data_IF_740050493084
#
_entry.id   IF_740050493084
#
_cell.length_a   1.000
_cell.length_b   1.000
_cell.length_c   1.000
_cell.angle_alpha   90.00
_cell.angle_beta   90.00
_cell.angle_gamma   90.00
#
_symmetry.space_group_name_H-M   'P 1'
#
loop_
_entity.id
_entity.type
_entity.pdbx_description
1 polymer ?
#
# COMPACT_ATOMS: atom_id res chain seq x y z
N UNK A 1 -6.30 -7.74 -8.88
CA UNK A 1 -5.43 -8.69 -7.36
C UNK A 1 -6.57 -9.90 -7.91
N UNK A 2 -4.99 -11.41 -7.80
CA UNK A 2 -5.99 -12.15 -7.34
C UNK A 2 -5.35 -12.66 -6.05
N UNK A 3 -5.84 -12.94 -5.17
CA UNK A 3 -5.94 -13.85 -3.95
C UNK A 3 -6.31 -14.87 -3.82
N UNK A 4 -5.53 -16.03 -3.93
CA UNK A 4 -5.78 -17.47 -4.05
C UNK A 4 -5.29 -18.25 -2.46
N UNK A 5 -4.35 -17.48 -1.91
CA UNK A 5 -4.13 -17.77 -0.23
C UNK A 5 -3.42 -16.55 0.76
N UNK A 6 -3.39 -17.23 1.85
CA UNK A 6 -2.51 -15.93 2.71
C UNK A 6 -1.71 -16.07 2.23
N UNK A 7 -0.68 -17.17 2.19
CA UNK A 7 0.86 -17.22 1.73
C UNK A 7 0.80 -16.16 0.46
N UNK A 8 0.15 -16.20 -0.43
CA UNK A 8 0.16 -15.18 -1.29
C UNK A 8 0.34 -13.92 -1.11
N UNK A 9 -0.66 -13.63 0.11
CA UNK A 9 -0.87 -11.75 0.31
C UNK A 9 0.38 -11.64 1.00
N UNK A 10 0.85 -12.63 1.82
CA UNK A 10 2.44 -11.99 2.41
C UNK A 10 3.30 -12.16 1.93
N UNK A 11 3.51 -12.72 0.94
CA UNK A 11 4.73 -12.50 -0.36
C UNK A 11 4.36 -11.30 -1.04
N UNK A 12 3.58 -11.29 -1.54
CA UNK A 12 3.41 -9.71 -2.16
C UNK A 12 3.04 -8.56 -1.45
N UNK A 13 2.87 -8.82 0.15
CA UNK A 13 3.06 -7.57 1.09
C UNK A 13 4.68 -7.38 1.36
N UNK A 14 5.43 -8.65 1.56
CA UNK A 14 6.95 -8.17 1.41
C UNK A 14 7.50 -7.68 0.34
N UNK A 15 7.34 -8.55 -1.05
CA UNK A 15 7.35 -7.63 -2.46
C UNK A 15 6.99 -6.05 -2.02
N UNK A 16 5.99 -5.59 -1.96
CA UNK A 16 5.42 -4.00 -1.44
C UNK A 16 6.21 -3.74 -0.70
N UNK A 17 6.55 -4.02 0.46
CA UNK A 17 7.72 -3.02 1.46
C UNK A 17 8.94 -3.31 0.56
N UNK A 18 9.77 -3.98 -0.07
CA UNK A 18 10.46 -3.77 -1.13
C UNK A 18 10.45 -2.88 -1.82
N UNK A 19 9.17 -2.79 -2.77
CA UNK A 19 9.17 -1.83 -3.71
C UNK A 19 9.18 -0.83 -3.09
N UNK A 20 8.28 -0.12 -2.03
CA UNK A 20 8.43 1.18 -1.10
C UNK A 20 9.50 1.76 -1.05
N UNK A 21 10.13 0.81 -0.40
CA UNK A 21 11.52 1.21 0.19
C UNK A 21 12.43 2.13 -0.94
N UNK A 22 12.33 0.95 -1.78
CA UNK A 22 13.20 1.42 -2.97
C UNK A 22 13.01 2.56 -3.55
N UNK A 23 11.51 2.85 -3.67
CA UNK A 23 10.96 4.17 -4.51
C UNK A 23 11.26 5.02 -3.20
N UNK A 24 10.96 4.78 -2.01
CA UNK A 24 11.65 6.12 -1.26
C UNK A 24 12.92 6.58 -0.95
N UNK A 25 13.90 5.55 -1.50
CA UNK A 25 15.03 6.14 -1.83
C UNK A 25 15.48 6.68 -3.12
N UNK A 26 14.57 6.60 -3.75
CA UNK A 26 15.24 7.08 -5.11
C UNK A 26 14.10 8.22 -5.18
N UNK A 27 13.19 8.40 -4.79
CA UNK A 27 12.82 9.51 -4.61
C UNK A 27 13.10 10.46 -3.21
N UNK A 28 14.75 10.17 -2.73
CA UNK A 28 14.60 10.70 -1.16
C UNK A 28 13.84 10.96 -0.25
N UNK A 29 12.77 10.67 -0.19
CA UNK A 29 11.52 11.02 0.56
C UNK A 29 12.16 10.66 2.40
N UNK A 30 11.27 12.10 2.89
CA UNK A 30 11.82 12.50 4.15
C UNK A 30 10.89 11.05 4.59
N UNK A 31 9.87 10.36 4.39
CA UNK A 31 9.11 9.29 4.96
C UNK A 31 9.82 7.59 4.68
N UNK A 32 9.14 7.20 5.97
CA UNK A 32 10.13 5.94 6.00
C UNK A 32 8.50 5.09 5.61
N UNK A 33 8.99 3.74 5.56
CA UNK A 33 7.76 2.58 4.92
C UNK A 33 6.89 2.28 6.48
N UNK A 34 7.75 2.57 7.68
CA UNK A 34 6.60 2.65 8.71
C UNK A 34 5.37 3.81 8.79
N UNK A 35 5.79 5.11 8.23
CA UNK A 35 4.54 6.02 7.97
C UNK A 35 3.69 5.57 7.14
N UNK A 36 3.92 5.10 5.68
CA UNK A 36 2.79 4.92 4.77
C UNK A 36 2.65 3.53 5.26
N UNK A 37 2.90 2.81 5.96
CA UNK A 37 2.46 1.89 6.98
C UNK A 37 1.19 2.49 7.79
N UNK A 38 1.66 3.45 8.41
CA UNK A 38 0.57 3.97 9.62
C UNK A 38 -0.24 4.82 9.01
N UNK A 39 0.20 5.06 8.14
CA UNK A 39 -0.95 6.38 7.22
C UNK A 39 -1.98 5.53 6.58
N UNK A 40 -1.87 4.17 6.05
CA UNK A 40 -3.03 3.39 5.70
C UNK A 40 -3.74 2.35 6.86
N UNK A 41 -2.93 2.04 8.02
CA UNK A 41 -3.46 1.66 8.69
C UNK A 41 -4.90 2.69 9.61
N UNK A 42 -3.99 3.84 9.70
CA UNK A 42 -4.84 4.60 10.57
C UNK A 42 -5.97 5.71 9.75
N UNK A 43 -6.42 5.36 8.26
CA UNK A 43 -6.79 5.60 7.31
C UNK A 43 -8.51 5.92 8.02
N UNK A 44 -9.01 7.01 7.21
CA UNK A 44 -10.44 7.82 7.59
C UNK A 44 -11.06 7.61 6.38
N UNK A 45 -10.38 7.52 4.92
CA UNK A 45 -11.32 6.54 3.84
C UNK A 45 -10.10 7.46 2.59
N UNK A 46 -10.82 7.49 1.37
CA UNK A 46 -10.30 7.10 0.28
C UNK A 46 -9.06 8.73 -0.02
N UNK A 47 -9.75 9.77 0.53
CA UNK A 47 -8.65 10.88 1.01
C UNK A 47 -7.50 10.97 1.29
N UNK A 48 -7.34 9.54 2.25
CA UNK A 48 -6.11 9.26 2.63
C UNK A 48 -5.12 8.65 1.87
N UNK A 49 -5.32 8.15 0.84
CA UNK A 49 -5.01 7.49 -0.24
C UNK A 49 -4.15 8.95 -1.43
N UNK A 50 -4.65 9.15 -1.32
CA UNK A 50 -3.72 10.76 -1.82
C UNK A 50 -2.74 11.28 -1.14
N UNK A 51 -2.61 11.32 0.40
CA UNK A 51 -1.88 11.82 0.92
C UNK A 51 -0.73 10.96 1.04
N UNK A 52 -0.98 9.55 0.82
CA UNK A 52 0.24 8.45 0.80
C UNK A 52 1.32 9.23 -0.64
N UNK A 53 0.42 8.91 -1.63
CA UNK A 53 0.99 9.21 -2.83
C UNK A 53 1.83 10.39 -2.97
N UNK A 54 1.83 11.48 -2.10
CA UNK A 54 2.28 12.71 -1.98
C UNK A 54 3.20 12.36 -0.74
N UNK A 55 3.79 11.46 -0.34
CA UNK A 55 4.77 11.22 0.43
C UNK A 55 5.70 10.61 -0.64
N UNK A 56 5.84 9.97 -1.51
CA UNK A 56 6.52 9.96 -3.03
C UNK A 56 6.47 11.45 -3.91
N UNK A 57 5.87 12.60 -3.95
CA UNK A 57 5.54 13.18 -4.94
C UNK A 57 6.69 14.22 -4.97
N UNK A 58 7.71 14.58 -5.76
CA UNK A 58 8.68 15.69 -5.23
C UNK A 58 8.16 16.65 -6.72
N UNK A 59 7.02 16.36 -7.16
CA UNK A 59 6.60 17.31 -8.79
C UNK A 59 7.35 17.10 -9.49
N UNK A 60 7.82 15.84 -9.80
CA UNK A 60 8.31 14.91 -11.11
C UNK A 60 7.53 14.68 -12.40
N UNK A 61 7.87 13.99 -13.29
CA UNK A 61 7.51 13.60 -14.53
C UNK A 61 6.39 13.01 -14.22
N UNK A 62 5.17 13.28 -15.06
CA UNK A 62 4.08 12.29 -14.93
C UNK A 62 4.41 10.65 -15.27
N UNK A 63 5.20 10.10 -15.84
CA UNK A 63 5.51 8.87 -15.47
C UNK A 63 5.75 8.31 -14.34
N UNK A 64 6.38 8.93 -13.28
CA UNK A 64 7.02 8.54 -12.12
C UNK A 64 5.32 8.05 -11.28
N UNK A 65 4.45 9.68 -11.59
CA UNK A 65 3.10 9.16 -10.55
C UNK A 65 2.21 8.15 -10.95
N UNK A 66 2.19 7.79 -12.14
CA UNK A 66 1.79 6.21 -12.52
C UNK A 66 2.54 5.27 -11.82
N UNK A 67 3.27 4.83 -11.70
CA UNK A 67 4.40 3.65 -10.63
C UNK A 67 4.04 4.08 -9.71
N UNK A 68 4.02 5.37 -8.61
CA UNK A 68 3.43 5.78 -7.88
C UNK A 68 2.17 5.28 -7.27
N UNK A 69 1.21 5.86 -7.94
CA UNK A 69 -0.04 5.08 -8.23
C UNK A 69 -0.31 3.71 -8.02
N UNK A 70 0.16 2.85 -8.93
CA UNK A 70 -0.23 1.33 -8.95
C UNK A 70 1.00 0.92 -7.58
N UNK A 71 1.90 1.18 -6.76
CA UNK A 71 2.30 0.54 -5.87
C UNK A 71 1.80 1.11 -4.96
N UNK A 72 1.25 2.37 -4.58
CA UNK A 72 0.29 2.62 -3.73
C UNK A 72 -1.28 1.87 -3.59
N UNK A 73 -1.71 1.64 -4.82
CA UNK A 73 -2.83 0.95 -4.62
C UNK A 73 -2.58 -0.43 -4.21
N UNK A 74 -1.62 -1.15 -4.54
CA UNK A 74 -1.15 -2.32 -4.07
C UNK A 74 -1.03 -2.09 -2.24
N UNK A 75 -0.28 -1.24 -2.07
CA UNK A 75 0.06 -1.21 -0.53
C UNK A 75 -1.18 -1.05 -0.03
N UNK A 76 -2.14 -0.39 -0.38
CA UNK A 76 -3.46 0.15 0.17
C UNK A 76 -4.47 -1.38 -0.16
N UNK A 77 -4.35 -2.10 -0.95
CA UNK A 77 -5.28 -3.68 -1.04
C UNK A 77 -4.22 -4.66 -0.30
N UNK A 78 -2.96 -4.35 0.28
CA UNK A 78 -2.83 -5.42 0.96
C UNK A 78 -1.90 -5.53 2.27
N UNK A 79 -2.18 -4.24 2.70
CA UNK A 79 -1.59 -3.69 3.77
C UNK A 79 -2.91 -3.67 5.12
N UNK A 80 -2.76 -4.00 6.12
CA UNK A 80 -3.94 -3.45 7.32
C UNK A 80 -4.28 -2.50 7.79
N UNK A 81 -5.85 -2.40 7.85
CA UNK A 81 -6.61 -1.41 7.96
C UNK A 81 -7.33 -1.25 9.04
N UNK A 82 -7.23 -0.31 10.16
CA UNK A 82 -7.98 -0.09 11.16
C UNK A 82 -9.61 -0.14 11.11
N UNK A 83 -10.06 0.43 9.92
CA UNK A 83 -11.39 0.71 9.83
C UNK A 83 -12.15 -1.36 9.50
N UNK A 84 -11.07 -2.47 8.66
CA UNK A 84 -11.04 -3.01 8.78
C UNK A 84 -10.89 -4.91 9.86
N UNK A 85 -10.48 -4.04 11.18
CA UNK A 85 -10.35 -4.40 12.87
C UNK A 85 -9.00 -5.10 11.99
N UNK A 86 -8.24 -4.79 11.22
CA UNK A 86 -6.72 -5.06 10.90
C UNK A 86 -6.22 -5.89 10.39
N UNK A 87 -6.93 -6.22 9.46
CA UNK A 87 -6.95 -6.80 8.53
C UNK A 87 -6.99 -5.99 6.68
N UNK A 88 -6.75 -6.91 5.56
CA UNK A 88 -6.30 -5.45 4.66
C UNK A 88 -7.58 -6.54 3.61
N UNK A 89 -7.74 -5.25 2.57
CA UNK A 89 -8.88 -6.36 1.67
C UNK A 89 -9.02 -7.50 0.81
N UNK A 90 -7.22 -7.36 0.63
CA UNK A 90 -6.96 -8.68 0.25
C UNK A 90 -7.61 -10.18 0.84
N UNK A 91 -6.99 -9.48 2.43
CA UNK A 91 -7.80 -10.99 3.34
C UNK A 91 -8.95 -10.63 3.12
N UNK A 92 -10.00 -9.51 3.20
CA UNK A 92 -11.13 -9.83 2.94
C UNK A 92 -11.71 -10.46 2.26
N UNK A 93 -11.25 -10.13 0.95
CA UNK A 93 -11.86 -10.83 -0.05
C UNK A 93 -11.37 -12.29 0.38
N UNK A 94 -10.37 -12.89 0.34
CA UNK A 94 -10.03 -14.30 0.92
C UNK A 94 -11.12 -15.54 2.05
N UNK A 95 -11.35 -14.36 2.92
CA UNK A 95 -12.27 -14.69 3.56
C UNK A 95 -13.75 -14.82 3.08
N UNK A 96 -14.03 -13.47 2.24
CA UNK A 96 -15.58 -13.94 1.65
C UNK A 96 -15.19 -15.02 0.90
N UNK A 97 -14.14 -15.42 0.05
CA UNK A 97 -14.08 -16.46 -0.62
C UNK A 97 -14.28 -17.82 -0.08
N UNK A 98 -13.75 -17.73 1.01
CA UNK A 98 -13.97 -19.29 1.81
C UNK A 98 -15.46 -19.55 2.60
N UNK A 99 -16.31 -18.57 2.14
CA UNK A 99 -17.72 -18.93 2.95
C UNK A 99 -18.15 -19.32 1.92
#
# INVERSE_FOLDING_TARGET
MKVDSTQDILKRRQEIEQELIDMLKETESDFTLQDVKDAIFNEEGNDDMMKIVMMFDRGGDASELSNVLELVTDAWNYFPHEILGGISPAETLLEYKQK
#
